data_IF_703650797196
#
_entry.id   IF_703650797196
#
_cell.length_a   1.000
_cell.length_b   1.000
_cell.length_c   1.000
_cell.angle_alpha   90.00
_cell.angle_beta   90.00
_cell.angle_gamma   90.00
#
_symmetry.space_group_name_H-M   'P 1'
#
loop_
_entity.id
_entity.type
_entity.pdbx_description
1 polymer ?
#
# COMPACT_ATOMS: atom_id res chain seq x y z
N UNK A 1 -8.37 21.99 23.14
CA UNK A 1 -8.91 20.43 22.47
C UNK A 1 -8.14 19.55 22.25
N UNK A 2 -7.57 18.38 22.68
CA UNK A 2 -7.13 17.22 22.40
C UNK A 2 -7.54 16.82 21.15
N UNK A 3 -6.39 16.42 20.31
CA UNK A 3 -6.57 16.09 19.01
C UNK A 3 -7.54 14.63 18.67
N UNK A 4 -8.53 14.67 18.11
CA UNK A 4 -8.92 13.33 17.86
C UNK A 4 -8.02 12.09 17.39
N UNK A 5 -8.59 11.09 17.15
CA UNK A 5 -7.80 9.54 17.25
C UNK A 5 -7.99 10.22 15.03
N UNK A 6 -8.49 10.78 14.40
CA UNK A 6 -8.82 10.53 12.83
C UNK A 6 -7.64 11.63 12.84
N UNK A 7 -7.56 13.07 13.48
CA UNK A 7 -6.93 13.95 12.95
C UNK A 7 -5.52 13.29 13.21
N UNK A 8 -4.92 13.04 14.57
CA UNK A 8 -3.67 12.23 14.60
C UNK A 8 -3.14 11.51 13.50
N UNK A 9 -4.75 9.87 12.79
CA UNK A 9 -3.84 9.31 11.81
C UNK A 9 -3.92 10.39 10.98
N UNK A 10 -4.61 11.58 10.65
CA UNK A 10 -4.51 12.18 9.11
C UNK A 10 -2.88 12.68 9.30
N UNK A 11 -2.55 13.20 10.59
CA UNK A 11 -0.73 14.19 10.52
C UNK A 11 0.15 12.97 10.22
N UNK A 12 0.04 11.66 10.70
CA UNK A 12 0.93 10.47 10.32
C UNK A 12 0.94 9.89 8.90
N UNK A 13 -0.58 9.83 8.48
CA UNK A 13 -0.12 9.70 7.15
C UNK A 13 0.34 10.28 5.92
N UNK A 14 1.08 9.86 5.04
CA UNK A 14 1.73 10.22 4.21
C UNK A 14 1.70 10.62 3.24
N UNK A 15 1.10 12.10 2.64
CA UNK A 15 0.34 12.15 2.19
C UNK A 15 1.22 11.97 0.58
N UNK A 16 2.07 12.42 0.67
CA UNK A 16 3.31 11.96 -0.43
C UNK A 16 3.80 10.95 -1.27
N UNK A 17 3.41 9.65 -0.22
CA UNK A 17 3.07 8.61 -0.90
C UNK A 17 1.67 8.59 -1.81
N UNK A 18 0.73 9.13 -1.31
CA UNK A 18 -0.38 8.89 -2.26
C UNK A 18 -0.68 8.71 -4.06
N UNK A 19 -0.89 8.13 -4.85
CA UNK A 19 -0.89 8.07 -6.46
C UNK A 19 -1.32 9.41 -7.15
N UNK A 20 -2.20 10.41 -6.30
CA UNK A 20 -1.55 11.64 -7.04
C UNK A 20 -1.31 12.77 -6.16
N UNK A 21 -0.48 12.52 -5.32
CA UNK A 21 0.22 13.56 -4.38
C UNK A 21 0.94 14.50 -5.50
N UNK A 22 0.77 15.81 -5.00
CA UNK A 22 1.79 16.80 -5.94
C UNK A 22 3.31 16.82 -5.54
N UNK A 23 3.66 16.12 -4.57
CA UNK A 23 5.37 15.66 -4.49
C UNK A 23 5.80 14.66 -5.29
N UNK A 24 4.50 14.21 -6.04
CA UNK A 24 4.92 13.15 -7.25
C UNK A 24 4.93 13.36 -8.61
N UNK A 25 5.04 15.01 -8.96
CA UNK A 25 4.56 16.00 -10.69
C UNK A 25 5.83 16.04 -10.91
N UNK A 26 5.91 15.89 -11.99
CA UNK A 26 5.04 15.56 -12.82
C UNK A 26 4.58 14.02 -12.97
N UNK A 27 3.02 13.57 -12.93
CA UNK A 27 3.09 12.28 -12.22
C UNK A 27 3.83 10.73 -13.58
N UNK A 28 4.17 10.36 -13.32
CA UNK A 28 4.57 9.56 -13.88
C UNK A 28 3.11 8.48 -14.52
N UNK A 29 2.67 8.99 -15.55
CA UNK A 29 1.78 8.47 -16.46
C UNK A 29 2.40 7.29 -17.52
N UNK A 30 1.53 6.08 -17.79
CA UNK A 30 2.04 5.39 -19.15
C UNK A 30 1.39 5.81 -20.47
N UNK A 31 2.37 6.57 -21.39
CA UNK A 31 1.97 6.91 -22.51
C UNK A 31 0.95 6.39 -23.21
N UNK A 32 -0.06 7.15 -24.19
CA UNK A 32 -1.25 6.62 -24.65
C UNK A 32 -0.69 5.70 -25.47
N UNK A 33 -1.13 4.05 -25.60
CA UNK A 33 -0.57 3.11 -26.93
C UNK A 33 0.79 2.36 -26.10
N UNK A 34 0.83 2.81 -25.20
CA UNK A 34 2.42 2.12 -24.61
C UNK A 34 2.23 1.18 -23.34
N UNK A 35 2.86 0.29 -23.30
CA UNK A 35 2.62 -0.74 -21.85
C UNK A 35 1.11 -1.97 -21.66
N UNK A 36 0.61 -1.92 -23.02
CA UNK A 36 -1.34 -1.72 -23.49
C UNK A 36 -1.09 -3.24 -22.95
N UNK A 37 -0.14 -4.21 -23.48
CA UNK A 37 -0.50 -5.60 -23.20
C UNK A 37 -0.69 -6.08 -21.71
N UNK A 38 0.76 -5.32 -21.12
CA UNK A 38 0.77 -5.71 -19.73
C UNK A 38 -0.14 -5.05 -18.70
N UNK A 39 -0.73 -3.51 -19.07
CA UNK A 39 -1.82 -2.84 -18.01
C UNK A 39 -3.04 -4.08 -18.38
N UNK A 40 -3.21 -4.52 -19.57
CA UNK A 40 -4.34 -5.06 -19.76
C UNK A 40 -4.34 -7.09 -18.75
N UNK A 41 -2.95 -7.43 -18.65
CA UNK A 41 -2.86 -8.71 -18.25
C UNK A 41 -3.23 -7.99 -16.64
N UNK A 42 -2.36 -7.12 -15.94
CA UNK A 42 -2.82 -6.64 -14.23
C UNK A 42 -4.29 -6.50 -14.30
N UNK A 43 -4.95 -5.81 -15.12
CA UNK A 43 -6.50 -5.45 -15.45
C UNK A 43 -7.43 -6.89 -15.36
N UNK A 44 -6.45 -7.42 -16.38
CA UNK A 44 -7.57 -9.01 -15.66
C UNK A 44 -6.96 -10.00 -15.00
N UNK A 45 -6.05 -9.61 -14.09
CA UNK A 45 -5.51 -10.15 -12.68
C UNK A 45 -6.25 -9.73 -11.53
N UNK A 46 -6.35 -8.13 -12.02
CA UNK A 46 -7.20 -7.41 -10.96
C UNK A 46 -8.97 -8.12 -11.05
N UNK A 47 -9.11 -8.18 -12.40
CA UNK A 47 -11.09 -8.50 -12.00
C UNK A 47 -11.10 -9.79 -11.41
N UNK A 48 -10.29 -10.74 -11.35
CA UNK A 48 -10.61 -12.03 -10.76
C UNK A 48 -11.09 -12.09 -9.19
N UNK A 49 -12.11 -12.63 -9.52
CA UNK A 49 -12.67 -12.77 -7.77
C UNK A 49 -12.59 -13.91 -7.24
N UNK A 50 -11.70 -14.63 -7.57
CA UNK A 50 -11.49 -16.35 -6.96
C UNK A 50 -10.74 -16.02 -5.76
N UNK A 51 -9.84 -15.45 -5.65
CA UNK A 51 -8.79 -15.46 -4.19
C UNK A 51 -7.93 -14.25 -4.26
N UNK A 52 -7.52 -13.79 -3.26
CA UNK A 52 -6.48 -12.65 -3.40
C UNK A 52 -5.05 -12.89 -3.71
N UNK A 53 -4.86 -12.04 -4.41
CA UNK A 53 -3.36 -11.86 -4.77
C UNK A 53 -2.67 -10.98 -4.38
N UNK A 54 -1.02 -11.47 -4.64
CA UNK A 54 0.16 -10.37 -4.96
C UNK A 54 0.15 -10.57 -6.08
N UNK A 55 0.73 -9.24 -6.63
CA UNK A 55 0.83 -9.27 -8.04
C UNK A 55 1.94 -8.34 -7.87
N UNK A 56 3.42 -9.15 -8.11
CA UNK A 56 4.65 -7.93 -8.55
C UNK A 56 5.08 -7.95 -9.65
N UNK A 57 5.39 -6.57 -10.29
CA UNK A 57 5.86 -6.08 -11.64
C UNK A 57 7.27 -5.83 -11.22
N UNK A 58 8.07 -6.71 -11.53
CA UNK A 58 9.43 -6.34 -11.56
C UNK A 58 10.43 -5.76 -12.79
N UNK A 59 11.48 -5.49 -12.79
CA UNK A 59 12.14 -5.22 -13.53
C UNK A 59 13.00 -4.42 -13.07
N UNK A 60 14.20 -3.79 -14.20
CA UNK A 60 15.34 -2.69 -13.98
C UNK A 60 14.98 -1.28 -13.93
N UNK A 61 16.17 -0.83 -13.02
CA UNK A 61 15.56 0.55 -13.18
C UNK A 61 15.39 1.71 -14.67
N UNK A 62 14.63 2.63 -14.80
CA UNK A 62 14.07 3.13 -16.02
C UNK A 62 13.28 3.08 -16.65
N UNK A 63 12.86 1.24 -16.48
CA UNK A 63 11.88 0.78 -17.35
C UNK A 63 10.15 1.35 -17.51
N UNK A 64 9.68 1.68 -16.48
CA UNK A 64 8.58 2.70 -16.26
C UNK A 64 7.85 2.16 -15.56
N UNK A 65 8.28 1.21 -14.32
CA UNK A 65 7.24 0.30 -13.46
C UNK A 65 5.89 1.44 -12.59
N UNK A 66 6.99 2.19 -11.66
CA UNK A 66 5.95 3.63 -11.22
C UNK A 66 5.14 3.93 -12.09
N UNK A 67 5.44 4.39 -13.55
CA UNK A 67 4.12 4.49 -14.48
C UNK A 67 3.15 3.77 -14.61
N UNK A 68 3.56 2.53 -14.74
CA UNK A 68 2.39 1.20 -14.96
C UNK A 68 1.60 1.57 -13.14
N UNK A 69 2.30 1.41 -12.16
CA UNK A 69 1.70 1.74 -10.80
C UNK A 69 0.49 2.34 -10.74
N UNK A 70 1.18 4.03 -11.45
CA UNK A 70 0.39 5.16 -11.38
C UNK A 70 -0.57 4.74 -12.18
N UNK A 71 -0.18 4.52 -13.15
CA UNK A 71 -1.85 3.68 -14.16
C UNK A 71 -2.84 3.19 -13.56
N UNK A 72 -2.25 2.21 -13.01
CA UNK A 72 -3.22 1.64 -12.46
C UNK A 72 -4.05 1.86 -11.35
N UNK A 73 -3.30 2.59 -10.39
CA UNK A 73 -4.14 3.63 -9.32
C UNK A 73 -4.86 4.12 -9.84
N UNK A 74 -4.77 5.06 -10.93
CA UNK A 74 -5.37 6.17 -11.34
C UNK A 74 -6.92 5.45 -12.17
N UNK A 75 -6.72 4.21 -12.50
CA UNK A 75 -7.78 3.36 -13.11
C UNK A 75 -8.75 2.35 -11.99
N UNK A 76 -8.03 2.53 -10.58
CA UNK A 76 -8.60 1.86 -9.97
C UNK A 76 -9.87 2.85 -9.30
N UNK A 77 -9.31 4.12 -9.39
CA UNK A 77 -9.77 5.26 -8.42
C UNK A 77 -10.55 5.84 -9.24
N UNK A 78 -11.23 5.24 -10.90
CA UNK A 78 -11.91 5.84 -11.57
C UNK A 78 -12.78 4.95 -11.27
N UNK A 79 -12.65 3.40 -10.74
CA UNK A 79 -14.08 2.65 -11.24
C UNK A 79 -14.44 2.65 -9.71
N UNK A 80 -15.89 2.70 -9.64
CA UNK A 80 -16.49 2.29 -8.60
C UNK A 80 -16.86 1.18 -7.92
N UNK A 81 -16.31 0.98 -6.29
CA UNK A 81 -16.91 -0.20 -5.81
C UNK A 81 -18.19 -1.00 -6.26
N UNK A 82 -19.37 -0.48 -5.87
CA UNK A 82 -21.00 -0.47 -6.09
C UNK A 82 -21.38 0.35 -7.05
N UNK A 83 -22.72 -0.18 -8.20
CA UNK A 83 -23.61 1.15 -8.84
C UNK A 83 -23.97 2.07 -7.80
N UNK A 84 -24.32 1.84 -6.38
CA UNK A 84 -24.89 2.70 -5.19
C UNK A 84 -24.21 3.44 -4.76
N UNK A 85 -22.96 3.13 -4.99
CA UNK A 85 -22.14 4.00 -4.15
C UNK A 85 -20.86 5.03 -5.16
N UNK A 86 -20.85 6.40 -4.51
CA UNK A 86 -20.55 7.40 -5.06
C UNK A 86 -19.14 7.41 -4.71
N UNK A 87 -18.75 6.95 -3.50
CA UNK A 87 -17.60 7.84 -3.02
C UNK A 87 -16.50 6.31 -3.04
N UNK A 88 -17.02 5.23 -2.99
CA UNK A 88 -16.93 3.58 -2.91
C UNK A 88 -16.07 3.88 -4.20
N UNK A 89 -14.86 3.63 -4.36
CA UNK A 89 -14.00 2.89 -5.67
C UNK A 89 -13.01 1.65 -5.15
N UNK A 90 -12.68 0.93 -6.21
CA UNK A 90 -11.70 0.02 -6.42
C UNK A 90 -10.31 0.58 -5.61
N UNK A 91 -9.96 1.54 -5.62
CA UNK A 91 -8.85 2.26 -4.81
C UNK A 91 -8.93 1.64 -3.39
N UNK A 92 -8.56 0.82 -3.13
CA UNK A 92 -8.18 0.95 -1.28
C UNK A 92 -6.96 1.64 -0.65
N UNK A 93 -6.15 2.06 -1.39
CA UNK A 93 -5.04 2.62 -1.42
C UNK A 93 -3.41 2.77 -1.61
N UNK A 94 -2.76 3.37 -1.87
CA UNK A 94 -1.67 3.70 -2.50
C UNK A 94 -0.72 4.05 -1.16
N UNK A 95 0.84 3.82 -1.67
CA UNK A 95 2.50 3.51 -1.02
C UNK A 95 3.29 3.90 -2.00
N UNK A 96 3.76 4.94 -2.46
CA UNK A 96 5.04 5.41 -3.50
C UNK A 96 6.14 5.44 -2.29
N UNK A 97 6.60 4.27 -2.14
CA UNK A 97 8.06 4.28 -1.57
C UNK A 97 9.26 5.61 -2.46
N UNK A 98 9.97 6.22 -1.58
CA UNK A 98 11.03 7.15 -2.18
C UNK A 98 11.96 7.10 -1.34
N UNK A 99 13.51 6.84 -1.17
CA UNK A 99 14.88 7.27 -1.03
C UNK A 99 14.77 8.50 -0.46
N UNK A 100 14.26 9.32 -0.98
CA UNK A 100 14.58 10.80 -0.86
C UNK A 100 13.30 11.48 0.07
N UNK A 101 12.59 10.58 0.71
CA UNK A 101 11.58 11.35 1.28
C UNK A 101 11.56 10.53 3.05
N UNK A 102 11.74 11.09 3.86
CA UNK A 102 12.40 10.02 5.15
C UNK A 102 11.64 9.37 5.90
N UNK A 103 9.74 9.92 5.66
CA UNK A 103 8.40 8.76 5.66
C UNK A 103 8.07 7.42 4.82
N UNK A 104 8.92 8.15 3.29
CA UNK A 104 8.74 7.37 2.35
C UNK A 104 9.62 5.97 2.17
N UNK A 105 11.11 6.07 2.88
CA UNK A 105 11.98 5.22 2.68
C UNK A 105 11.43 4.03 4.04
N UNK A 106 10.83 4.07 4.71
CA UNK A 106 10.68 2.94 5.89
C UNK A 106 9.30 2.59 5.75
N UNK A 107 8.80 1.30 6.18
CA UNK A 107 7.85 0.70 6.62
C UNK A 107 6.88 0.96 7.37
N UNK A 108 7.23 2.07 8.53
CA UNK A 108 6.58 2.77 9.91
C UNK A 108 5.52 3.30 9.79
N UNK A 109 5.01 3.74 8.55
CA UNK A 109 4.03 4.63 8.14
C UNK A 109 3.01 3.99 6.82
N UNK A 110 3.52 2.85 6.82
CA UNK A 110 2.91 2.23 5.63
C UNK A 110 1.36 1.96 5.84
N UNK A 111 1.63 0.98 7.09
CA UNK A 111 -0.02 0.51 7.30
C UNK A 111 -1.18 2.47 7.85
N UNK A 112 -0.53 2.41 8.63
CA UNK A 112 -1.11 3.98 8.74
C UNK A 112 -1.67 4.77 7.64
N UNK A 113 -0.94 4.77 6.75
CA UNK A 113 -1.34 5.67 5.41
C UNK A 113 -2.25 5.05 4.16
N UNK A 114 -2.36 3.56 4.63
CA UNK A 114 -3.37 2.94 3.92
C UNK A 114 -4.68 3.07 4.61
N UNK A 115 -4.63 2.96 6.05
CA UNK A 115 -5.94 3.20 6.96
C UNK A 115 -6.57 4.40 6.46
N UNK A 116 -5.79 5.24 6.43
CA UNK A 116 -6.04 6.65 6.53
C UNK A 116 -6.93 6.68 4.98
N UNK A 117 -6.51 6.38 3.83
CA UNK A 117 -7.13 6.26 2.60
C UNK A 117 -7.89 5.57 2.04
N UNK A 118 -8.13 4.31 3.24
CA UNK A 118 -9.19 3.71 3.11
C UNK A 118 -10.78 3.94 3.92
N UNK A 119 -9.93 4.72 4.86
CA UNK A 119 -11.17 5.10 5.74
C UNK A 119 -11.99 6.80 4.92
N UNK A 120 -10.81 7.49 4.05
CA UNK A 120 -11.50 8.04 2.84
C UNK A 120 -12.53 7.70 2.23
N UNK A 121 -11.86 6.31 1.50
CA UNK A 121 -12.64 5.71 0.37
C UNK A 121 -13.60 4.97 0.89
N UNK A 122 -13.81 4.27 1.85
CA UNK A 122 -14.84 4.02 3.02
C UNK A 122 -14.90 4.43 4.11
N UNK A 123 -16.05 5.51 4.03
CA UNK A 123 -16.01 6.05 5.64
C UNK A 123 -16.83 5.53 6.74
N UNK A 124 -17.61 4.20 6.18
CA UNK A 124 -17.87 2.96 6.85
C UNK A 124 -16.66 2.49 8.07
N UNK A 125 -15.87 2.42 7.36
CA UNK A 125 -14.33 2.12 7.93
C UNK A 125 -13.77 3.61 8.88
N UNK A 126 -13.77 4.32 9.23
CA UNK A 126 -13.36 5.44 9.85
C UNK A 126 -13.84 5.07 11.07
N UNK A 127 -15.01 4.74 11.60
CA UNK A 127 -15.10 4.61 13.04
C UNK A 127 -14.12 3.38 13.76
N UNK A 128 -13.97 2.49 12.93
CA UNK A 128 -13.37 1.16 13.32
C UNK A 128 -11.82 1.60 13.23
N UNK A 129 -11.39 2.61 12.34
CA UNK A 129 -10.11 2.57 12.48
C UNK A 129 -9.57 4.02 13.57
N UNK A 130 -10.62 4.62 14.02
CA UNK A 130 -10.60 5.39 15.17
C UNK A 130 -11.05 5.08 16.28
N UNK A 131 -11.38 3.91 16.37
CA UNK A 131 -11.67 3.39 17.77
C UNK A 131 -10.55 2.72 18.36
N UNK A 132 -9.85 1.71 17.16
CA UNK A 132 -8.09 0.98 17.40
C UNK A 132 -7.14 1.70 17.60
N UNK A 133 -7.50 3.15 17.10
CA UNK A 133 -5.90 4.27 17.37
C UNK A 133 -6.49 4.72 19.00
N UNK A 134 -7.84 5.47 19.30
CA UNK A 134 -8.02 5.38 20.48
C UNK A 134 -7.70 4.12 21.70
N UNK A 135 -8.04 2.98 21.60
CA UNK A 135 -7.70 2.02 22.46
C UNK A 135 -6.05 1.94 22.64
N UNK A 136 -4.90 1.64 21.32
CA UNK A 136 -4.21 1.79 20.95
C UNK A 136 -2.93 3.29 20.24
N UNK A 137 -3.52 4.02 21.16
CA UNK A 137 -2.14 5.37 20.52
C UNK A 137 -1.19 4.88 19.49
N UNK A 138 -0.26 3.95 19.93
CA UNK A 138 0.93 3.69 19.78
C UNK A 138 0.90 2.91 18.27
N UNK A 139 -0.02 2.16 17.59
CA UNK A 139 -0.41 2.10 16.64
C UNK A 139 0.03 3.45 15.38
N UNK A 140 0.50 4.31 16.41
CA UNK A 140 0.59 5.11 14.94
C UNK A 140 2.46 5.95 15.17
N UNK A 141 2.98 5.33 15.86
CA UNK A 141 4.38 5.10 16.53
C UNK A 141 5.28 4.62 15.30
N UNK A 142 6.22 5.15 14.22
CA UNK A 142 6.57 4.29 13.00
C UNK A 142 7.74 3.63 13.74
N UNK A 143 7.69 3.13 14.87
CA UNK A 143 8.93 2.52 15.53
C UNK A 143 7.56 1.44 16.34
N UNK A 144 6.34 1.39 15.96
CA UNK A 144 5.97 0.22 16.52
C UNK A 144 5.66 -1.26 15.61
N UNK A 145 5.63 -1.95 15.79
CA UNK A 145 5.98 -3.19 15.17
C UNK A 145 4.88 -3.45 14.02
N UNK A 146 5.45 -3.72 13.05
CA UNK A 146 4.56 -3.77 11.57
C UNK A 146 3.38 -4.59 11.72
N UNK A 147 3.73 -5.66 12.44
CA UNK A 147 2.62 -6.59 12.35
C UNK A 147 1.42 -6.17 13.13
N UNK A 148 1.69 -5.91 14.43
CA UNK A 148 0.87 -4.70 15.34
C UNK A 148 -0.53 -3.42 14.35
N UNK A 149 0.82 -2.93 13.38
CA UNK A 149 -0.08 -2.24 12.84
C UNK A 149 -0.72 -2.41 11.75
N UNK A 150 -0.25 -3.71 11.21
CA UNK A 150 -0.99 -4.68 10.27
C UNK A 150 -2.62 -4.79 10.63
N UNK A 151 -2.48 -5.92 11.40
CA UNK A 151 -3.45 -6.23 12.25
C UNK A 151 -4.66 -5.46 12.62
N UNK A 152 -3.87 -4.11 13.46
CA UNK A 152 -5.37 -3.25 13.93
C UNK A 152 -5.51 -2.49 12.60
N UNK A 153 -5.06 -1.48 11.54
CA UNK A 153 -4.90 -0.54 10.83
C UNK A 153 -5.18 -1.26 9.44
N UNK A 154 -5.18 -2.31 9.05
CA UNK A 154 -5.24 -3.24 8.12
C UNK A 154 -5.86 -4.26 7.52
N UNK A 155 -5.90 -5.23 8.60
CA UNK A 155 -6.57 -6.27 8.20
C UNK A 155 -8.22 -6.39 9.40
N UNK A 156 -7.87 -5.54 10.54
CA UNK A 156 -9.49 -4.85 10.68
C UNK A 156 -10.28 -4.61 10.30
N UNK A 157 -10.08 -3.30 9.80
CA UNK A 157 -10.48 -2.24 8.85
C UNK A 157 -11.35 -3.42 7.75
N UNK A 158 -10.30 -3.99 7.06
CA UNK A 158 -10.97 -4.54 5.65
C UNK A 158 -11.82 -6.23 5.96
N UNK A 159 -11.65 -6.52 7.08
CA UNK A 159 -12.75 -7.66 7.77
C UNK A 159 -13.84 -7.38 8.07
N UNK A 160 -14.18 -5.99 8.42
CA UNK A 160 -15.33 -4.84 8.31
C UNK A 160 -16.21 -5.19 6.96
N UNK A 161 -15.19 -4.81 5.85
CA UNK A 161 -15.83 -4.68 4.94
C UNK A 161 -16.15 -6.00 3.76
N UNK A 162 -16.24 -6.82 4.45
CA UNK A 162 -16.28 -8.69 3.66
C UNK A 162 -17.47 -8.78 3.57
N UNK A 163 -18.63 -8.30 4.33
CA UNK A 163 -19.83 -8.55 3.61
C UNK A 163 -20.27 -8.29 3.36
N UNK A 164 -20.12 -6.85 2.66
CA UNK A 164 -20.60 -5.86 2.11
C UNK A 164 -19.96 -5.48 0.91
N UNK A 165 -18.94 -6.06 0.48
CA UNK A 165 -17.67 -6.48 -0.67
C UNK A 165 -18.06 -7.74 -1.05
N UNK A 166 -19.07 -8.61 -0.48
CA UNK A 166 -18.89 -10.17 -1.06
C UNK A 166 -19.93 -10.18 -2.40
N UNK A 167 -19.14 -10.51 -3.49
CA UNK A 167 -19.87 -10.94 -4.75
C UNK A 167 -19.39 -9.54 -5.98
N UNK A 168 -18.66 -8.13 -4.90
CA UNK A 168 -18.04 -7.24 -5.64
C UNK A 168 -16.75 -7.06 -6.57
N UNK A 169 -16.79 -6.34 -7.24
CA UNK A 169 -14.96 -6.25 -7.87
C UNK A 169 -14.25 -6.06 -6.97
N UNK A 170 -13.38 -7.13 -6.62
CA UNK A 170 -12.14 -7.01 -6.11
C UNK A 170 -11.35 -5.34 -5.70
N UNK A 171 -10.93 -5.73 -4.33
CA UNK A 171 -10.15 -3.81 -4.21
C UNK A 171 -8.66 -4.17 -4.04
N UNK A 172 -8.31 -3.02 -4.98
CA UNK A 172 -6.88 -2.95 -4.84
C UNK A 172 -6.31 -1.88 -3.99
N UNK A 173 -5.36 -2.53 -3.79
CA UNK A 173 -4.19 -1.95 -3.05
C UNK A 173 -2.34 -1.32 -4.61
N UNK A 174 -2.06 -0.38 -4.38
CA UNK A 174 -0.86 -0.49 -5.07
C UNK A 174 0.40 -0.01 -4.13
N UNK A 175 1.64 -0.54 -4.63
CA UNK A 175 2.31 -0.42 -3.64
C UNK A 175 3.69 -0.03 -4.53
N UNK A 176 4.05 0.73 -5.05
CA UNK A 176 5.61 1.42 -5.64
C UNK A 176 6.54 1.29 -5.29
N UNK A 177 8.21 1.03 -5.89
CA UNK A 177 9.18 1.36 -5.65
C UNK A 177 9.51 0.10 -4.42
N UNK A 178 9.19 -0.25 -4.16
CA UNK A 178 9.22 -1.47 -2.54
C UNK A 178 11.16 -1.24 -2.61
N UNK A 179 11.99 -1.54 -3.14
CA UNK A 179 13.14 -1.28 -3.23
C UNK A 179 13.97 -0.13 -2.64
N UNK A 180 12.87 1.05 -2.88
CA UNK A 180 13.41 2.42 -2.43
C UNK A 180 13.25 2.55 -0.97
N UNK A 181 13.11 1.56 -0.14
CA UNK A 181 12.87 1.37 1.57
C UNK A 181 13.97 1.46 2.04
N UNK A 182 14.45 2.08 2.66
CA UNK A 182 16.01 1.98 2.94
C UNK A 182 16.26 2.99 4.48
N UNK A 183 17.11 2.72 5.41
CA UNK A 183 17.15 3.32 6.80
C UNK A 183 17.18 4.78 6.97
N UNK A 184 16.85 5.04 7.90
CA UNK A 184 16.91 6.56 8.21
C UNK A 184 18.64 6.77 8.52
N UNK A 185 19.12 7.10 7.35
CA UNK A 185 20.69 7.67 7.06
C UNK A 185 21.59 7.48 8.07
N UNK A 186 22.44 6.62 8.10
CA UNK A 186 23.90 6.62 8.79
C UNK A 186 24.49 6.93 7.45
N UNK A 187 25.45 7.38 7.60
CA UNK A 187 26.31 7.95 6.20
C UNK A 187 26.66 6.97 5.50
N UNK A 188 26.40 6.85 3.98
CA UNK A 188 26.64 6.08 2.90
C UNK A 188 28.33 5.35 3.29
N UNK A 189 29.33 6.23 3.72
CA UNK A 189 30.07 6.24 3.98
C UNK A 189 30.60 5.02 5.95
N UNK A 190 29.73 4.70 6.13
CA UNK A 190 29.86 4.06 7.14
C UNK A 190 28.33 2.64 7.01
N UNK A 191 27.82 2.51 5.86
CA UNK A 191 27.09 1.25 5.66
C UNK A 191 27.81 -0.30 5.89
N UNK A 192 27.53 -0.90 6.89
CA UNK A 192 28.05 -2.05 7.70
C UNK A 192 27.45 -3.03 6.88
N UNK A 193 28.23 -4.25 7.14
CA UNK A 193 27.31 -5.69 6.13
C UNK A 193 25.92 -6.02 7.19
N UNK A 194 26.29 -5.15 8.51
CA UNK A 194 25.11 -5.47 9.21
C UNK A 194 23.90 -5.16 8.97
N UNK A 195 23.53 -3.77 8.71
CA UNK A 195 22.59 -2.66 8.06
C UNK A 195 21.95 -3.42 6.59
N UNK A 196 22.78 -3.73 5.88
CA UNK A 196 22.08 -4.57 4.99
C UNK A 196 21.37 -5.31 5.04
N UNK A 197 21.22 -6.45 6.07
CA UNK A 197 20.93 -7.69 6.77
C UNK A 197 19.74 -7.16 6.80
N UNK A 198 19.41 -6.07 8.15
CA UNK A 198 18.70 -4.98 8.57
C UNK A 198 17.38 -4.76 7.53
N UNK A 199 17.88 -4.04 6.28
CA UNK A 199 17.46 -3.70 5.20
C UNK A 199 16.34 -4.33 4.75
N UNK A 200 17.45 -5.50 4.07
CA UNK A 200 16.46 -6.92 3.63
C UNK A 200 15.41 -7.57 4.82
N UNK A 201 15.62 -7.87 5.40
CA UNK A 201 14.50 -7.89 7.01
C UNK A 201 13.49 -7.13 6.63
N UNK A 202 13.12 -5.65 6.65
CA UNK A 202 11.78 -4.92 6.70
C UNK A 202 11.58 -4.87 5.72
N UNK A 203 11.56 -5.06 4.16
CA UNK A 203 11.42 -5.68 3.01
C UNK A 203 10.49 -6.76 3.15
N UNK A 204 11.53 -8.13 3.20
CA UNK A 204 10.89 -9.15 3.61
C UNK A 204 10.15 -8.94 5.08
N UNK A 205 9.98 -8.47 5.76
CA UNK A 205 8.77 -8.73 6.63
C UNK A 205 7.65 -7.97 5.84
N UNK A 206 7.72 -6.98 5.67
CA UNK A 206 6.36 -6.15 5.02
C UNK A 206 6.06 -7.22 3.82
N UNK A 207 6.73 -7.81 3.19
CA UNK A 207 6.17 -9.15 1.61
C UNK A 207 5.66 -10.51 2.63
N UNK A 208 6.10 -10.85 3.48
CA UNK A 208 5.21 -11.55 4.14
C UNK A 208 4.38 -11.64 5.11
N UNK A 209 4.22 -10.23 5.51
CA UNK A 209 3.11 -9.24 5.96
C UNK A 209 1.55 -9.58 4.69
N UNK A 210 2.02 -8.81 3.87
CA UNK A 210 0.97 -8.41 2.76
C UNK A 210 0.62 -9.81 2.18
N UNK A 211 1.75 -11.22 2.24
CA UNK A 211 1.27 -12.77 1.60
C UNK A 211 0.53 -13.28 2.64
N UNK A 212 0.97 -12.91 4.39
CA UNK A 212 -0.04 -13.50 5.11
C UNK A 212 -1.55 -12.97 5.21
N UNK A 213 -1.57 -11.62 5.19
CA UNK A 213 -3.07 -10.98 4.54
C UNK A 213 -3.79 -11.19 4.08
N UNK A 214 -2.95 -11.64 2.92
CA UNK A 214 -3.77 -12.11 1.72
C UNK A 214 -4.45 -13.42 1.69
N UNK A 215 -4.26 -14.14 2.95
CA UNK A 215 -4.62 -15.74 3.23
C UNK A 215 -5.27 -15.45 4.21
N UNK A 216 -5.65 -14.47 4.53
CA UNK A 216 -6.79 -14.66 5.75
C UNK A 216 -8.26 -14.72 4.82
N UNK A 217 -8.89 -15.49 5.29
CA UNK A 217 -10.47 -15.89 4.46
C UNK A 217 -11.85 -14.75 4.83
N UNK A 218 -11.23 -14.05 6.01
CA UNK A 218 -12.30 -12.78 6.46
C UNK A 218 -12.21 -11.72 5.69
N UNK A 219 -11.19 -11.25 4.33
CA UNK A 219 -10.80 -10.17 3.77
C UNK A 219 -11.93 -10.43 2.81
N UNK A 220 -12.48 -9.32 1.89
CA UNK A 220 -12.85 -9.23 0.75
C UNK A 220 -11.91 -9.58 0.24
N UNK A 221 -12.01 -9.54 -0.85
CA UNK A 221 -11.41 -10.05 -1.99
C UNK A 221 -10.62 -8.91 -2.35
N UNK A 222 -9.14 -9.19 -2.13
CA UNK A 222 -8.11 -7.82 -2.25
C UNK A 222 -7.33 -8.31 -3.30
N UNK A 223 -6.29 -7.31 -4.09
CA UNK A 223 -5.33 -7.77 -4.53
C UNK A 223 -4.47 -6.41 -4.72
N UNK A 224 -3.10 -6.74 -4.27
CA UNK A 224 -1.79 -5.80 -3.79
C UNK A 224 -0.67 -5.92 -5.19
N UNK A 225 -0.49 -4.62 -5.97
CA UNK A 225 0.13 -5.03 -7.18
C UNK A 225 1.61 -3.79 -6.18
N UNK A 226 2.33 -5.02 -6.33
CA UNK A 226 3.74 -4.27 -6.04
C UNK A 226 5.00 -4.31 -7.02
N UNK A 227 5.63 -3.09 -7.31
CA UNK A 227 6.79 -3.03 -8.23
C UNK A 227 7.73 -2.91 -7.43
N UNK A 228 8.99 -3.32 -7.97
CA UNK A 228 10.51 -3.13 -7.67
C UNK A 228 11.30 -3.31 -8.20
N UNK A 229 12.87 -3.03 -8.03
CA UNK A 229 13.78 -4.01 -8.72
C UNK A 229 14.53 -5.42 -8.66
N UNK A 230 14.54 -6.20 -9.14
CA UNK A 230 14.71 -7.73 -8.84
C UNK A 230 15.76 -8.12 -8.10
N UNK A 231 15.97 -7.64 -6.65
CA UNK A 231 17.02 -7.90 -5.82
C UNK A 231 16.33 -9.16 -5.49
N UNK A 232 17.95 -9.93 -4.92
CA UNK A 232 17.25 -11.32 -4.47
C UNK A 232 16.61 -11.56 -3.25
N UNK A 233 16.50 -10.82 -2.23
CA UNK A 233 15.78 -10.46 -1.05
C UNK A 233 14.59 -10.67 -0.83
N UNK A 234 13.96 -9.52 -2.29
CA UNK A 234 12.73 -9.55 -2.74
C UNK A 234 11.75 -10.82 -3.65
N UNK A 235 12.91 -11.00 -4.50
CA UNK A 235 12.38 -12.55 -5.29
C UNK A 235 12.43 -13.96 -4.27
N UNK A 236 13.20 -13.90 -3.12
CA UNK A 236 12.75 -14.99 -2.46
C UNK A 236 11.56 -14.69 -1.67
N UNK A 237 11.27 -13.57 -1.44
CA UNK A 237 10.39 -13.17 -0.59
C UNK A 237 8.81 -13.06 -1.03
N UNK A 238 8.82 -13.08 -2.42
CA UNK A 238 7.25 -12.92 -3.77
C UNK A 238 6.71 -14.36 -3.76
#
# INVERSE_FOLDING_TARGET
MSEGPWEKLSQVAVKGAEYDSRERQPHPRCLERTRVALLDHIYGLSDKKEKNRLIWLHGTAGVGKSAVAFTVAERMRGLKMTEETKIETRLGGTFFFSRKHTKRRTTGYFFATLAYQLAINFPSVRSHVSKAILENPALLDPDKSLRHQMEALFLQPLRKLQFRLRGCSPLAFIVDALDECTPESLDPSTFEPLEEDKFNSEIVELISLLAQALRDPDLPVTHILVTSRSEAHIHEAM
#
